data_IF_770159568071
#
_entry.id   IF_770159568071
#
_cell.length_a   1.000
_cell.length_b   1.000
_cell.length_c   1.000
_cell.angle_alpha   90.00
_cell.angle_beta   90.00
_cell.angle_gamma   90.00
#
_symmetry.space_group_name_H-M   'P 1'
#
loop_
_entity.id
_entity.type
_entity.pdbx_description
1 polymer ?
#
# COMPACT_ATOMS: atom_id res chain seq x y z
N UNK A 1 3.81 -24.11 -6.99
CA UNK A 1 3.72 -23.86 -6.92
C UNK A 1 3.12 -22.79 -6.75
N UNK A 2 3.00 -22.74 -6.68
CA UNK A 2 2.61 -21.59 -6.71
C UNK A 2 2.03 -20.39 -6.19
N UNK A 3 2.07 -20.44 -6.35
CA UNK A 3 1.81 -20.05 -5.85
C UNK A 3 1.86 -19.13 -5.37
N UNK A 4 1.65 -18.30 -5.74
CA UNK A 4 1.22 -17.85 -4.88
C UNK A 4 1.20 -16.07 -5.50
N UNK A 5 1.51 -16.41 -6.90
CA UNK A 5 0.97 -14.79 -7.44
C UNK A 5 0.10 -14.40 -7.14
N UNK A 6 -0.10 -13.17 -6.77
CA UNK A 6 -0.57 -12.11 -6.47
C UNK A 6 -1.31 -11.12 -7.85
N UNK A 7 -2.74 -10.76 -7.67
CA UNK A 7 -2.91 -9.65 -8.78
C UNK A 7 -1.95 -8.44 -8.83
N UNK A 8 -1.15 -8.50 -7.71
CA UNK A 8 -0.74 -7.28 -7.52
C UNK A 8 0.89 -7.24 -8.36
N UNK A 9 0.94 -8.31 -8.38
CA UNK A 9 2.31 -8.53 -8.86
C UNK A 9 3.71 -9.54 -7.87
N UNK A 10 4.46 -10.05 -8.40
CA UNK A 10 5.01 -10.69 -7.41
C UNK A 10 6.57 -10.29 -6.69
N UNK A 11 6.61 -9.09 -6.60
CA UNK A 11 7.89 -8.21 -6.34
C UNK A 11 7.93 -8.34 -4.88
N UNK A 12 9.15 -8.15 -4.53
CA UNK A 12 9.24 -8.03 -2.97
C UNK A 12 8.62 -6.90 -2.14
N UNK A 13 8.97 -5.76 -2.90
CA UNK A 13 8.64 -4.39 -2.78
C UNK A 13 6.87 -3.91 -2.52
N UNK A 14 5.99 -4.85 -3.17
CA UNK A 14 4.55 -5.60 -3.54
C UNK A 14 3.91 -6.04 -2.01
N UNK A 15 4.88 -7.44 -2.29
CA UNK A 15 4.51 -8.47 -0.79
C UNK A 15 4.44 -7.72 0.39
N UNK A 16 5.85 -6.87 0.52
CA UNK A 16 5.87 -6.29 2.00
C UNK A 16 4.92 -4.93 2.27
N UNK A 17 4.25 -4.24 0.62
CA UNK A 17 3.44 -3.40 0.84
C UNK A 17 1.84 -3.99 1.30
N UNK A 18 1.61 -4.97 0.62
CA UNK A 18 0.27 -5.57 0.98
C UNK A 18 0.18 -6.03 2.38
N UNK A 19 1.50 -6.80 2.66
CA UNK A 19 1.51 -7.27 4.56
C UNK A 19 1.22 -5.73 5.36
N UNK A 20 1.99 -5.11 5.36
CA UNK A 20 1.63 -3.74 5.46
C UNK A 20 0.36 -3.20 5.94
N UNK A 21 -0.21 -3.08 4.67
CA UNK A 21 -1.68 -2.86 4.41
C UNK A 21 -2.91 -3.88 4.93
N UNK A 22 -2.71 -4.94 5.41
CA UNK A 22 -3.57 -5.78 5.96
C UNK A 22 -3.11 -5.76 6.94
N UNK A 23 -1.77 -5.55 7.64
CA UNK A 23 -1.92 -5.65 9.21
C UNK A 23 -2.57 -4.22 9.81
N UNK A 24 -2.20 -3.32 8.99
CA UNK A 24 -2.43 -2.01 10.13
C UNK A 24 -3.86 -1.90 9.27
N UNK A 25 -4.06 -2.03 8.16
CA UNK A 25 -5.82 -2.04 8.18
C UNK A 25 -6.52 -2.53 8.54
N UNK A 26 -5.97 -3.55 9.10
CA UNK A 26 -7.17 -4.81 9.05
C UNK A 26 -8.06 -5.18 8.10
N UNK A 27 -6.86 -5.60 6.93
CA UNK A 27 -8.26 -5.60 6.05
C UNK A 27 -7.21 -6.99 5.27
N UNK A 28 -8.72 -7.79 4.95
CA UNK A 28 -8.10 -9.29 4.77
C UNK A 28 -8.01 -9.36 3.08
N UNK A 29 -6.73 -9.61 2.73
CA UNK A 29 -6.39 -9.03 1.53
C UNK A 29 -6.73 -10.28 0.26
N UNK A 30 -7.00 -11.40 0.94
CA UNK A 30 -7.39 -11.98 0.22
C UNK A 30 -8.50 -12.04 -1.19
N UNK A 31 -9.49 -10.83 -0.84
CA UNK A 31 -10.80 -10.90 -1.99
C UNK A 31 -10.15 -9.74 -2.33
N UNK A 32 -9.10 -8.68 -2.49
CA UNK A 32 -8.88 -7.65 -3.34
C UNK A 32 -7.68 -7.99 -4.42
N UNK A 33 -8.39 -6.83 -5.05
CA UNK A 33 -7.64 -6.86 -6.24
C UNK A 33 -7.56 -5.49 -6.04
N UNK A 34 -6.09 -5.04 -7.90
CA UNK A 34 -6.01 -3.66 -7.83
C UNK A 34 -6.64 -2.85 -8.56
N UNK A 35 -8.03 -3.39 -8.72
CA UNK A 35 -9.31 -2.06 -8.96
C UNK A 35 -10.03 -2.28 -7.76
N UNK A 36 -9.90 -2.85 -6.66
CA UNK A 36 -10.67 -2.54 -5.14
C UNK A 36 -10.26 -1.17 -5.02
N UNK A 37 -11.56 -0.51 -4.28
CA UNK A 37 -11.38 0.71 -4.30
C UNK A 37 -10.90 0.82 -2.67
N UNK A 38 -10.74 1.77 -2.31
CA UNK A 38 -10.28 2.18 -1.06
C UNK A 38 -11.64 2.18 -0.10
N UNK A 39 -12.43 2.85 -0.66
CA UNK A 39 -13.58 2.94 -0.01
C UNK A 39 -14.82 1.85 0.19
N UNK A 40 -14.50 0.90 -0.65
CA UNK A 40 -15.12 -0.37 -0.40
C UNK A 40 -14.40 -1.59 0.63
N UNK A 41 -12.92 -0.90 1.14
CA UNK A 41 -12.20 -1.40 1.98
C UNK A 41 -13.22 -1.48 3.64
N UNK A 42 -13.57 0.11 3.70
CA UNK A 42 -14.56 0.55 4.43
C UNK A 42 -12.61 0.99 6.01
N UNK A 43 -11.72 1.53 5.45
CA UNK A 43 -10.32 1.74 6.05
C UNK A 43 -10.83 2.94 6.61
N UNK A 44 -10.82 3.12 7.72
CA UNK A 44 -10.85 4.27 8.54
C UNK A 44 -9.95 4.83 8.19
N UNK A 45 -9.80 6.35 9.00
CA UNK A 45 -8.91 7.59 8.02
C UNK A 45 -7.72 7.48 9.43
N UNK A 46 -7.94 6.93 10.51
CA UNK A 46 -6.82 6.62 11.00
C UNK A 46 -6.32 5.42 11.02
N UNK A 47 -6.66 4.19 10.96
CA UNK A 47 -5.82 3.41 10.71
C UNK A 47 -5.60 2.93 8.87
N UNK A 48 -6.10 4.22 7.65
CA UNK A 48 -5.42 4.87 7.00
C UNK A 48 -3.51 5.34 7.05
N UNK A 49 -4.05 6.64 7.95
CA UNK A 49 -2.73 7.17 8.56
C UNK A 49 -1.48 5.89 8.92
N UNK A 50 -2.00 4.94 9.82
CA UNK A 50 -1.32 3.98 10.25
C UNK A 50 -0.80 3.22 9.26
N UNK A 51 -0.84 2.50 8.22
CA UNK A 51 -0.44 1.86 7.23
C UNK A 51 0.70 3.00 6.85
N UNK A 52 0.50 4.17 6.58
CA UNK A 52 1.36 5.16 6.19
C UNK A 52 2.34 5.13 6.79
N UNK A 53 2.25 5.40 8.30
CA UNK A 53 3.39 5.33 9.15
C UNK A 53 4.11 4.38 9.26
N UNK A 54 3.02 3.11 9.13
CA UNK A 54 4.15 1.87 8.98
C UNK A 54 4.86 1.74 7.89
N UNK A 55 4.67 2.11 6.58
CA UNK A 55 5.40 2.47 5.92
C UNK A 55 6.56 2.60 5.77
N UNK A 56 6.05 4.26 6.24
CA UNK A 56 7.22 4.97 6.82
C UNK A 56 8.92 4.44 7.81
N UNK A 57 8.14 3.82 8.72
CA UNK A 57 9.24 3.10 9.29
C UNK A 57 9.71 1.98 8.98
N UNK A 58 8.74 1.24 7.90
CA UNK A 58 9.13 -0.24 8.13
C UNK A 58 10.25 -0.12 6.23
N UNK A 59 10.38 0.96 5.92
CA UNK A 59 11.52 1.56 4.42
C UNK A 59 12.02 2.46 4.58
N UNK A 60 11.12 3.18 5.75
CA UNK A 60 12.95 3.87 6.49
C UNK A 60 12.67 5.14 5.36
N UNK A 61 11.32 5.93 4.60
CA UNK A 61 11.30 6.52 4.01
C UNK A 61 10.15 7.77 4.49
N UNK A 62 9.76 8.95 3.68
CA UNK A 62 8.84 10.21 4.09
C UNK A 62 7.82 10.04 3.10
N UNK A 63 6.61 9.82 3.71
CA UNK A 63 5.66 10.02 2.25
C UNK A 63 4.48 10.72 3.39
N UNK A 64 4.70 12.07 2.32
CA UNK A 64 4.07 12.95 3.32
C UNK A 64 2.34 12.85 2.31
N UNK A 65 1.34 13.22 3.08
CA UNK A 65 -0.26 13.51 2.24
C UNK A 65 -0.44 14.87 1.85
N UNK A 66 0.32 14.63 0.54
CA UNK A 66 0.01 15.60 -0.52
C UNK A 66 -0.81 15.34 -1.42
N UNK A 67 -1.28 15.95 -2.72
CA UNK A 67 -2.09 15.80 -3.77
C UNK A 67 -2.22 14.21 -4.30
N UNK A 68 -0.62 13.44 -4.18
CA UNK A 68 -0.94 12.35 -4.58
C UNK A 68 -1.36 11.36 -3.75
N UNK A 69 -1.30 11.72 -2.82
CA UNK A 69 -1.83 10.65 -1.79
C UNK A 69 -3.45 10.83 -1.83
N UNK A 70 -3.95 12.53 -1.49
CA UNK A 70 -5.36 12.63 -2.12
C UNK A 70 -5.86 11.83 -3.34
N UNK A 71 -5.42 11.73 -4.13
CA UNK A 71 -6.07 11.36 -5.62
C UNK A 71 -6.11 9.97 -5.43
N UNK A 72 -5.45 9.15 -4.58
CA UNK A 72 -5.58 7.62 -4.55
C UNK A 72 -6.79 7.10 -4.09
N UNK A 73 -7.81 6.31 -5.57
CA UNK A 73 -9.08 5.92 -5.02
C UNK A 73 -8.79 4.33 -4.84
N UNK A 74 -8.08 3.64 -5.35
CA UNK A 74 -8.08 1.53 -5.22
C UNK A 74 -6.52 1.87 -5.04
N UNK A 75 -6.64 0.64 -4.46
CA UNK A 75 -5.28 -0.01 -3.85
C UNK A 75 -4.19 -0.25 -5.06
N UNK A 76 -4.65 -0.51 -6.32
CA UNK A 76 -3.21 -0.37 -7.45
C UNK A 76 -2.35 1.26 -7.35
N UNK A 77 -3.60 2.34 -7.31
CA UNK A 77 -2.98 3.76 -7.16
C UNK A 77 -2.21 3.86 -5.91
N UNK A 78 -2.86 3.28 -4.38
CA UNK A 78 -2.27 3.38 -3.16
C UNK A 78 -0.59 2.52 -3.19
N UNK A 79 -0.50 1.60 -3.91
CA UNK A 79 0.49 1.06 -3.83
C UNK A 79 1.21 1.53 -5.07
N UNK A 80 0.86 1.76 -6.34
CA UNK A 80 1.80 2.58 -7.22
C UNK A 80 2.89 3.66 -6.44
N UNK A 81 1.94 4.53 -5.86
CA UNK A 81 2.38 5.94 -5.36
C UNK A 81 3.33 5.62 -4.00
N UNK A 82 3.05 4.60 -3.13
CA UNK A 82 3.82 3.88 -2.22
C UNK A 82 5.21 3.49 -2.75
N UNK A 83 4.73 2.42 -3.95
CA UNK A 83 6.43 2.19 -4.40
C UNK A 83 7.11 3.05 -5.10
N UNK A 84 6.56 4.58 -5.97
CA UNK A 84 7.50 5.45 -6.47
C UNK A 84 7.78 5.98 -5.39
N UNK A 85 7.52 6.42 -3.79
CA UNK A 85 8.04 7.06 -3.10
C UNK A 85 9.45 6.30 -2.40
N UNK A 86 9.13 4.93 -1.88
CA UNK A 86 10.05 4.15 -1.41
C UNK A 86 11.56 4.30 -2.50
N UNK A 87 11.00 3.86 -3.80
CA UNK A 87 12.36 3.94 -5.02
C UNK A 87 12.78 4.98 -5.06
N UNK A 88 11.93 6.83 -4.90
CA UNK A 88 12.73 7.75 -5.17
C UNK A 88 13.61 7.80 -3.92
N UNK A 89 13.47 7.34 -2.97
CA UNK A 89 14.23 7.67 -1.77
C UNK A 89 15.49 6.51 -1.74
N UNK A 90 15.69 5.25 -1.87
CA UNK A 90 16.56 4.79 -2.15
C UNK A 90 17.47 4.72 -3.45
N UNK A 91 17.25 5.71 -3.95
CA UNK A 91 17.91 6.42 -5.26
C UNK A 91 18.60 7.99 -4.97
N UNK A 92 18.35 8.14 -3.88
CA UNK A 92 18.90 9.33 -3.43
C UNK A 92 20.01 9.40 -2.61
#
# INVERSE_FOLDING_TARGET
MSEASTPFGDDQLTRDLIEVISKEGMVDMAGVTPQTTLASLNIASVDYMMILAAVEEKFSVYIPMDESMAEVTDVDGLLDVLKQRILAEKKA
#
